data_IF_275511299260
#
_entry.id   IF_275511299260
#
_cell.length_a   1.000
_cell.length_b   1.000
_cell.length_c   1.000
_cell.angle_alpha   90.00
_cell.angle_beta   90.00
_cell.angle_gamma   90.00
#
_symmetry.space_group_name_H-M   'P 1'
#
loop_
_entity.id
_entity.type
_entity.pdbx_description
1 polymer ?
#
# COMPACT_ATOMS: atom_id res chain seq x y z
N UNK A 1 -17.54 3.58 -7.90
CA UNK A 1 -15.95 3.70 -7.45
C UNK A 1 -14.87 3.06 -7.40
N UNK A 2 -13.86 2.68 -7.67
CA UNK A 2 -12.95 1.82 -7.83
C UNK A 2 -12.21 2.45 -7.48
N UNK A 3 -10.84 1.61 -6.75
CA UNK A 3 -9.48 1.50 -5.96
C UNK A 3 -8.95 0.53 -7.78
N UNK A 4 -7.76 1.14 -8.07
CA UNK A 4 -7.00 0.47 -9.21
C UNK A 4 -5.66 0.28 -8.56
N UNK A 5 -4.99 -1.10 -8.35
CA UNK A 5 -3.37 -1.80 -7.83
C UNK A 5 -2.78 -2.23 -9.37
N UNK A 6 -1.64 -1.58 -9.92
CA UNK A 6 -1.14 -1.83 -11.00
C UNK A 6 0.53 -1.68 -10.15
N UNK A 7 1.13 -2.85 -10.38
CA UNK A 7 2.68 -3.21 -10.40
C UNK A 7 3.28 -1.53 -11.07
N UNK A 8 4.54 -1.47 -10.17
CA UNK A 8 5.75 -0.53 -10.43
C UNK A 8 6.73 -0.68 -9.46
N UNK A 9 7.77 0.61 -9.75
CA UNK A 9 9.10 0.27 -9.11
C UNK A 9 8.79 2.26 -8.48
N UNK A 10 9.63 1.89 -7.31
CA UNK A 10 10.06 3.23 -6.61
C UNK A 10 11.18 3.75 -7.05
N UNK A 11 11.21 5.10 -7.40
CA UNK A 11 11.79 6.39 -7.68
C UNK A 11 13.12 6.02 -6.47
N UNK A 12 14.46 6.12 -6.62
CA UNK A 12 15.25 5.66 -5.81
C UNK A 12 15.83 4.41 -5.60
N UNK A 13 15.48 3.76 -4.95
CA UNK A 13 16.05 2.74 -4.66
C UNK A 13 15.70 1.00 -5.45
N UNK A 14 14.62 1.02 -6.52
CA UNK A 14 14.08 0.73 -7.29
C UNK A 14 13.61 -0.92 -6.53
N UNK A 15 12.58 -0.79 -5.37
CA UNK A 15 11.93 -1.70 -4.63
C UNK A 15 10.50 -1.70 -5.65
N UNK A 16 10.27 -3.00 -5.42
CA UNK A 16 9.05 -3.28 -5.92
C UNK A 16 7.83 -2.72 -5.62
N UNK A 17 7.05 -2.07 -6.49
CA UNK A 17 5.89 -1.60 -5.73
C UNK A 17 4.59 -1.43 -6.28
N UNK A 18 3.53 -1.56 -5.76
CA UNK A 18 2.17 -1.25 -5.68
C UNK A 18 1.79 0.15 -6.12
N UNK A 19 1.53 0.39 -6.83
CA UNK A 19 0.77 2.08 -7.37
C UNK A 19 -0.84 1.83 -7.16
N UNK A 20 -1.40 2.57 -6.28
CA UNK A 20 -2.70 2.53 -5.73
C UNK A 20 -3.46 3.68 -6.21
N UNK A 21 -4.37 3.97 -7.01
CA UNK A 21 -4.69 4.68 -7.59
C UNK A 21 -6.31 4.81 -7.53
N UNK A 22 -6.97 5.04 -6.30
CA UNK A 22 -8.10 5.59 -5.47
C UNK A 22 -8.77 6.50 -5.99
N UNK A 23 -10.26 7.21 -6.22
CA UNK A 23 -10.59 8.01 -6.64
C UNK A 23 -10.37 9.37 -5.98
N UNK A 24 -10.17 10.33 -6.29
CA UNK A 24 -9.43 11.47 -5.87
C UNK A 24 -10.24 11.99 -4.49
N UNK A 25 -11.11 12.04 -4.47
CA UNK A 25 -11.78 12.33 -2.88
C UNK A 25 -11.39 11.28 -1.75
N UNK A 26 -10.70 10.30 -1.99
CA UNK A 26 -10.33 9.32 -1.34
C UNK A 26 -9.06 9.03 -1.38
N UNK A 27 -8.46 9.90 -1.98
CA UNK A 27 -6.59 9.79 -2.10
C UNK A 27 -5.79 9.44 -0.50
N UNK A 28 -6.37 10.57 0.66
CA UNK A 28 -5.53 9.77 1.51
C UNK A 28 -6.29 9.00 2.08
N UNK A 29 -8.10 8.41 2.52
CA UNK A 29 -8.74 8.42 2.93
C UNK A 29 -8.39 6.37 2.23
N UNK A 30 -7.65 5.98 1.30
CA UNK A 30 -7.52 4.60 1.54
C UNK A 30 -6.20 3.86 2.53
N UNK A 31 -5.28 4.96 2.46
CA UNK A 31 -4.24 4.56 3.95
C UNK A 31 -4.12 3.58 4.71
N UNK A 32 -5.09 4.41 6.04
CA UNK A 32 -5.00 3.56 7.19
C UNK A 32 -6.30 2.06 6.85
N UNK A 33 -7.55 2.42 6.31
CA UNK A 33 -7.69 1.54 5.87
C UNK A 33 -6.64 -0.28 5.19
N UNK A 34 -6.41 0.83 3.88
CA UNK A 34 -4.95 -0.34 3.70
C UNK A 34 -4.23 -0.85 4.51
N UNK A 35 -3.67 -0.08 5.46
CA UNK A 35 -2.82 -0.72 6.81
C UNK A 35 -3.21 -1.78 7.45
N UNK A 36 -4.65 -0.93 7.75
CA UNK A 36 -5.41 -2.06 8.62
C UNK A 36 -5.95 -3.43 8.24
N UNK A 37 -5.91 -3.40 7.06
CA UNK A 37 -6.45 -4.38 6.39
C UNK A 37 -5.13 -5.66 6.08
N UNK A 38 -4.09 -5.10 5.76
CA UNK A 38 -2.56 -5.64 5.53
C UNK A 38 -2.56 -6.52 6.68
N UNK A 39 -2.09 -5.45 7.71
CA UNK A 39 -1.52 -5.88 9.16
C UNK A 39 -2.84 -6.89 9.62
N UNK A 40 -4.26 -7.13 9.03
CA UNK A 40 -4.96 -8.02 10.18
C UNK A 40 -4.69 -9.44 8.95
N UNK A 41 -4.51 -9.34 7.66
CA UNK A 41 -4.50 -10.31 6.69
C UNK A 41 -3.33 -10.90 6.81
N UNK A 42 -2.35 -10.32 7.22
CA UNK A 42 -1.07 -10.97 6.98
C UNK A 42 -0.34 -11.36 8.22
N UNK A 43 -1.29 -10.76 9.66
CA UNK A 43 -0.84 -11.28 10.94
C UNK A 43 0.57 -10.38 11.54
N UNK A 44 0.69 -8.97 11.32
CA UNK A 44 1.45 -8.17 11.80
C UNK A 44 0.72 -7.07 12.45
N UNK A 45 2.33 -6.80 13.58
CA UNK A 45 1.06 -5.42 14.11
C UNK A 45 1.18 -3.87 13.36
N UNK A 46 0.19 -3.49 14.02
CA UNK A 46 -0.05 -1.93 12.67
C UNK A 46 0.95 -0.57 13.67
N UNK A 47 1.60 -0.93 12.29
CA UNK A 47 2.53 -0.21 12.64
C UNK A 47 2.66 1.71 12.79
N UNK A 48 3.66 2.39 13.52
CA UNK A 48 3.65 3.43 13.75
C UNK A 48 3.33 4.09 12.56
N UNK A 49 2.70 4.79 12.51
CA UNK A 49 2.13 6.08 11.19
C UNK A 49 3.51 7.17 10.93
N UNK A 50 4.46 7.66 10.49
CA UNK A 50 5.35 8.52 10.31
C UNK A 50 4.92 9.71 9.11
N UNK A 51 5.24 10.97 9.87
CA UNK A 51 4.68 12.10 8.99
C UNK A 51 5.49 12.61 8.50
N UNK A 52 5.11 12.75 6.71
CA UNK A 52 6.13 13.04 5.73
C UNK A 52 5.89 14.44 5.38
N UNK A 53 6.45 15.07 4.58
CA UNK A 53 6.02 16.96 4.00
C UNK A 53 4.76 17.31 3.74
N UNK A 54 4.23 16.14 2.86
CA UNK A 54 3.26 16.38 2.34
C UNK A 54 2.43 14.33 2.27
N UNK A 55 2.44 14.39 3.35
CA UNK A 55 1.50 12.66 3.53
C UNK A 55 2.19 12.10 4.89
N UNK A 56 2.29 10.36 4.63
CA UNK A 56 2.48 10.14 5.56
C UNK A 56 3.04 8.52 4.91
N UNK A 57 4.14 7.73 5.69
CA UNK A 57 4.27 6.40 5.66
C UNK A 57 4.54 5.61 7.05
N UNK A 58 4.47 4.43 6.32
CA UNK A 58 4.46 3.30 7.48
C UNK A 58 5.68 1.88 7.15
N UNK A 59 6.39 1.66 8.13
CA UNK A 59 7.40 0.93 7.65
C UNK A 59 6.92 -0.42 8.62
N UNK A 60 7.08 -1.55 7.61
CA UNK A 60 6.22 -3.25 8.32
C UNK A 60 7.17 -3.94 7.48
N UNK A 61 7.25 -5.42 8.76
CA UNK A 61 7.37 -6.85 8.21
C UNK A 61 6.22 -6.89 7.46
N UNK A 62 6.41 -7.74 6.23
CA UNK A 62 5.15 -8.18 5.50
C UNK A 62 5.88 -9.70 4.82
N UNK A 63 5.25 -11.27 5.17
CA UNK A 63 5.76 -12.13 4.34
C UNK A 63 7.39 -12.25 4.35
N UNK A 64 8.25 -11.48 5.78
CA UNK A 64 9.49 -11.88 5.78
C UNK A 64 10.43 -10.86 4.85
N UNK A 65 9.82 -9.48 3.98
CA UNK A 65 10.17 -8.76 3.43
C UNK A 65 10.08 -7.49 4.10
N UNK A 66 11.15 -6.41 3.93
CA UNK A 66 10.73 -4.97 4.48
C UNK A 66 9.53 -4.96 3.37
N UNK A 67 8.67 -3.69 4.08
CA UNK A 67 7.69 -2.99 3.58
C UNK A 67 7.30 -1.75 3.49
N UNK A 68 6.33 -0.31 2.61
CA UNK A 68 6.80 0.36 2.93
C UNK A 68 5.83 0.85 2.62
N UNK A 69 4.07 1.25 3.23
CA UNK A 69 3.28 2.17 2.31
C UNK A 69 3.69 4.08 2.62
N UNK A 70 3.21 4.36 1.06
CA UNK A 70 3.02 5.69 1.69
C UNK A 70 1.99 6.54 0.80
N UNK A 71 1.98 7.62 1.63
CA UNK A 71 0.74 8.18 0.54
C UNK A 71 1.31 9.86 0.34
N UNK A 72 1.77 10.59 -0.44
CA UNK A 72 1.67 11.63 -0.58
C UNK A 72 0.51 12.70 -1.54
N UNK A 73 1.10 13.66 -1.88
CA UNK A 73 -0.07 14.72 -2.64
C UNK A 73 0.10 14.06 -4.32
N UNK A 74 0.84 13.12 -4.37
CA UNK A 74 0.35 12.69 -5.77
C UNK A 74 0.14 11.15 -6.29
N UNK A 75 0.43 10.76 -5.32
CA UNK A 75 0.47 8.67 -5.24
C UNK A 75 0.08 8.24 -3.89
N UNK A 76 -0.27 7.08 -4.19
CA UNK A 76 -0.30 5.94 -2.45
C UNK A 76 -0.03 5.07 -3.29
N UNK A 77 1.45 4.48 -2.77
CA UNK A 77 2.07 3.25 -3.40
C UNK A 77 2.45 2.52 -1.86
N UNK A 78 2.80 0.73 -2.15
CA UNK A 78 3.23 -0.07 -1.37
C UNK A 78 4.18 -0.70 -2.02
N UNK A 79 5.47 -0.68 -1.18
CA UNK A 79 6.56 -1.05 -1.62
C UNK A 79 7.15 -2.42 -0.93
N UNK A 80 8.25 -3.03 -1.64
CA UNK A 80 8.14 -4.00 -0.86
C UNK A 80 10.13 -4.27 -1.43
N UNK A 81 10.63 -4.77 -0.70
CA UNK A 81 11.97 -5.60 -0.92
C UNK A 81 12.18 -6.40 -1.90
N UNK A 82 11.29 -7.25 -1.69
CA UNK A 82 11.52 -8.69 -2.61
C UNK A 82 9.93 -8.35 -3.60
N UNK A 83 9.90 -8.80 -5.00
CA UNK A 83 9.17 -8.93 -6.03
C UNK A 83 8.24 -9.81 -5.96
N UNK A 84 8.55 -10.81 -5.37
CA UNK A 84 7.89 -12.11 -5.03
C UNK A 84 6.71 -11.93 -4.13
N UNK A 85 7.03 -11.18 -3.00
CA UNK A 85 5.90 -10.53 -2.47
C UNK A 85 5.26 -9.43 -2.59
N UNK A 86 5.50 -8.72 -2.91
CA UNK A 86 4.68 -7.61 -4.24
C UNK A 86 3.85 -8.05 -5.34
N UNK A 87 4.22 -8.94 -6.05
CA UNK A 87 2.99 -10.18 -7.11
C UNK A 87 2.06 -10.73 -6.19
N UNK A 88 2.54 -11.37 -4.75
CA UNK A 88 1.61 -12.15 -4.26
C UNK A 88 0.31 -11.00 -3.61
N UNK A 89 0.58 -10.03 -2.77
CA UNK A 89 0.24 -9.15 -2.87
C UNK A 89 -0.95 -7.90 -3.80
N UNK A 90 0.03 -7.89 -4.27
CA UNK A 90 -0.47 -7.76 -5.93
C UNK A 90 -2.12 -8.65 -6.16
N UNK A 91 -1.39 -9.94 -6.33
CA UNK A 91 -2.67 -10.56 -6.48
C UNK A 91 -3.60 -10.74 -5.78
N UNK A 92 -3.24 -10.54 -4.28
CA UNK A 92 -4.07 -10.48 -3.11
C UNK A 92 -5.12 -9.16 -3.60
N UNK A 93 -4.70 -8.15 -3.69
CA UNK A 93 -5.75 -7.02 -3.61
C UNK A 93 -6.07 -6.61 -4.55
N UNK A 94 -6.14 -7.69 -6.12
CA UNK A 94 -6.85 -7.39 -7.10
C UNK A 94 -8.33 -8.50 -7.21
N UNK A 95 -7.95 -9.46 -6.33
CA UNK A 95 -8.50 -10.30 -6.16
C UNK A 95 -10.30 -9.94 -4.96
N UNK A 96 -10.18 -8.73 -4.58
CA UNK A 96 -10.75 -8.24 -3.68
C UNK A 96 -11.94 -7.43 -4.19
N UNK A 97 -13.05 -7.21 -3.75
CA UNK A 97 -14.03 -6.27 -4.45
C UNK A 97 -13.94 -5.10 -5.02
N UNK A 98 -14.48 -4.83 -5.79
CA UNK A 98 -14.01 -3.48 -6.55
C UNK A 98 -14.70 -2.48 -5.12
N UNK A 99 -13.47 -1.63 -4.70
CA UNK A 99 -13.72 -0.30 -3.30
C UNK A 99 -14.21 -0.90 -1.86
N UNK A 100 -13.60 -1.99 -1.81
CA UNK A 100 -13.82 -2.53 -0.57
C UNK A 100 -12.94 -1.87 0.42
N UNK A 101 -11.82 -0.63 0.48
CA UNK A 101 -11.77 0.28 1.24
C UNK A 101 -12.40 1.49 1.06
N UNK A 102 -13.36 1.66 -0.21
CA UNK A 102 -14.11 2.74 0.40
C UNK A 102 -15.53 2.93 1.26
N UNK A 103 -15.51 2.37 2.02
CA UNK A 103 -16.61 1.87 2.80
C UNK A 103 -16.47 3.03 4.28
#
# INVERSE_FOLDING_TARGET
MEIRFSPGRWVGNQWACISITPPAAYHYHVFKPLLAYLASTYGFELPRIAPMLDGYAADFCLLGSEATLQADNWDVSLAFEQDAVRDQVLAHLQSQPTGFLLN
#
